data_IF_330289342223
#
_entry.id   IF_330289342223
#
_cell.length_a   1.000
_cell.length_b   1.000
_cell.length_c   1.000
_cell.angle_alpha   90.00
_cell.angle_beta   90.00
_cell.angle_gamma   90.00
#
_symmetry.space_group_name_H-M   'P 1'
#
loop_
_entity.id
_entity.type
_entity.pdbx_description
1 polymer ?
#
# COMPACT_ATOMS: atom_id res chain seq x y z
N UNK A 1 44.47 7.29 33.52
CA UNK A 1 44.32 7.36 32.63
C UNK A 1 43.72 6.54 32.60
N UNK A 2 42.23 6.05 32.43
CA UNK A 2 41.51 4.31 32.12
C UNK A 2 41.09 5.60 30.59
N UNK A 3 41.33 5.16 29.26
CA UNK A 3 40.74 4.91 28.43
C UNK A 3 39.50 3.91 28.16
N UNK A 4 38.26 4.28 28.02
CA UNK A 4 37.26 3.20 27.68
C UNK A 4 36.95 3.38 26.10
N UNK A 5 37.11 2.18 25.19
CA UNK A 5 37.08 2.53 24.07
C UNK A 5 35.69 2.96 23.69
N UNK A 6 35.28 3.33 22.79
CA UNK A 6 34.11 3.78 22.10
C UNK A 6 33.17 2.70 22.08
N UNK A 7 31.74 2.77 21.79
CA UNK A 7 30.63 2.02 21.63
C UNK A 7 31.17 1.40 20.65
N UNK A 8 31.17 0.27 20.14
CA UNK A 8 31.54 -0.28 18.94
C UNK A 8 29.52 -0.24 18.07
N UNK A 9 30.01 0.73 17.13
CA UNK A 9 28.69 0.71 16.06
C UNK A 9 27.65 -0.25 15.53
N UNK A 10 26.46 -0.02 15.98
CA UNK A 10 25.81 -0.63 15.19
C UNK A 10 24.64 -0.07 15.16
N UNK A 11 24.34 0.48 13.59
CA UNK A 11 23.07 1.12 12.69
C UNK A 11 21.77 0.39 13.65
N UNK A 12 21.12 1.98 14.42
CA UNK A 12 19.92 1.66 14.75
C UNK A 12 19.08 1.74 13.65
N UNK A 13 18.42 1.48 12.75
CA UNK A 13 17.44 0.87 12.16
C UNK A 13 16.32 2.21 11.93
N UNK A 14 16.79 3.13 11.13
CA UNK A 14 15.66 4.11 10.63
C UNK A 14 15.26 4.01 9.48
N UNK A 15 15.29 2.55 8.82
CA UNK A 15 14.30 1.84 8.31
C UNK A 15 13.54 1.07 8.07
N UNK A 16 12.99 0.56 9.23
CA UNK A 16 11.87 -0.57 9.99
C UNK A 16 10.62 0.05 9.40
N UNK A 17 10.20 1.63 9.69
CA UNK A 17 8.96 2.75 9.03
C UNK A 17 8.69 2.50 8.09
N UNK A 18 10.02 2.87 6.96
CA UNK A 18 9.51 2.94 5.89
C UNK A 18 9.30 1.19 4.56
N UNK A 19 9.45 0.21 5.90
CA UNK A 19 9.17 -1.04 5.12
C UNK A 19 7.84 -1.64 5.28
N UNK A 20 7.40 -0.86 7.10
CA UNK A 20 6.44 -1.30 6.71
C UNK A 20 5.06 -0.53 5.72
N UNK A 21 5.44 0.70 5.37
CA UNK A 21 4.16 1.30 4.57
C UNK A 21 4.26 0.67 2.97
N UNK A 22 5.39 -0.52 2.73
CA UNK A 22 5.48 -1.09 1.53
C UNK A 22 4.82 -2.47 1.99
N UNK A 23 4.60 -3.12 2.91
CA UNK A 23 4.05 -4.13 3.52
C UNK A 23 2.61 -4.29 3.37
N UNK A 24 1.96 -3.07 4.18
CA UNK A 24 -0.06 -2.66 4.21
C UNK A 24 -0.02 -2.69 3.15
N UNK A 25 0.67 -1.70 1.96
CA UNK A 25 0.21 -1.63 0.51
C UNK A 25 -0.51 -3.04 -0.38
N UNK A 26 0.63 -4.25 0.25
CA UNK A 26 0.45 -5.26 -0.45
C UNK A 26 -0.49 -6.14 0.31
N UNK A 27 -1.24 -6.11 1.38
CA UNK A 27 -1.69 -6.73 2.56
C UNK A 27 -3.41 -5.97 2.33
N UNK A 28 -4.22 -6.76 1.87
CA UNK A 28 -5.80 -6.05 1.85
C UNK A 28 -6.59 -6.61 2.64
N UNK A 29 -6.80 -5.85 3.26
CA UNK A 29 -8.03 -5.96 4.60
C UNK A 29 -9.24 -6.06 4.09
N UNK A 30 -10.30 -6.98 4.82
CA UNK A 30 -11.59 -6.93 4.32
C UNK A 30 -12.69 -5.43 4.47
N UNK A 31 -11.85 -4.50 5.14
CA UNK A 31 -12.35 -2.84 5.48
C UNK A 31 -11.91 -2.21 4.33
N UNK A 32 -10.91 -2.39 3.42
CA UNK A 32 -9.95 -1.98 2.41
C UNK A 32 -10.59 -2.45 0.88
N UNK A 33 -10.98 -3.76 0.90
CA UNK A 33 -11.56 -4.23 0.09
C UNK A 33 -13.41 -3.83 -0.02
N UNK A 34 -13.89 -3.44 1.21
CA UNK A 34 -15.10 -3.01 1.17
C UNK A 34 -15.24 -1.60 0.49
N UNK A 35 -14.11 -0.95 0.72
CA UNK A 35 -14.23 0.63 0.34
C UNK A 35 -13.39 0.70 -1.54
N UNK A 36 -12.47 -0.18 -1.93
CA UNK A 36 -12.57 -0.63 -3.28
C UNK A 36 -13.83 -1.13 -4.04
N UNK A 37 -14.28 -1.77 -3.36
CA UNK A 37 -16.08 -2.26 -3.76
C UNK A 37 -16.57 -0.66 -4.16
N UNK A 38 -16.76 -0.21 -3.24
CA UNK A 38 -17.51 0.80 -3.06
C UNK A 38 -17.08 1.78 -3.75
N UNK A 39 -15.93 1.90 -4.05
CA UNK A 39 -15.25 3.26 -5.17
C UNK A 39 -15.66 2.57 -6.75
N UNK A 40 -15.44 1.42 -7.05
CA UNK A 40 -15.91 0.59 -8.64
C UNK A 40 -17.33 1.12 -8.47
N UNK A 41 -18.18 0.99 -7.42
CA UNK A 41 -19.26 1.26 -7.72
C UNK A 41 -19.72 2.70 -7.89
N UNK A 42 -19.42 3.56 -7.77
CA UNK A 42 -19.19 4.94 -7.81
C UNK A 42 -18.76 5.49 -8.77
N UNK A 43 -17.46 5.03 -9.49
CA UNK A 43 -17.01 5.23 -10.44
C UNK A 43 -17.03 4.54 -11.60
N UNK A 44 -17.85 4.89 -12.48
CA UNK A 44 -17.85 4.25 -13.85
C UNK A 44 -16.60 3.44 -14.85
N UNK A 45 -16.47 2.85 -15.62
CA UNK A 45 -15.22 2.07 -16.12
C UNK A 45 -14.15 3.28 -17.06
N UNK A 46 -15.37 4.11 -17.42
CA UNK A 46 -14.84 4.78 -18.79
C UNK A 46 -14.55 6.16 -18.20
N UNK A 47 -14.31 6.46 -16.98
CA UNK A 47 -13.52 7.33 -16.42
C UNK A 47 -12.25 7.49 -16.19
N UNK A 48 -11.70 8.77 -17.25
CA UNK A 48 -9.87 8.68 -17.13
C UNK A 48 -9.59 8.77 -16.34
N UNK A 49 -9.80 8.94 -14.79
CA UNK A 49 -8.99 9.64 -13.59
C UNK A 49 -10.05 7.95 -12.43
N UNK A 50 -10.24 7.18 -13.13
CA UNK A 50 -10.98 6.43 -11.98
C UNK A 50 -10.27 5.71 -11.31
N UNK A 51 -8.98 5.22 -11.67
CA UNK A 51 -8.12 4.86 -10.29
C UNK A 51 -7.24 6.03 -9.98
N UNK A 52 -7.58 6.97 -9.77
CA UNK A 52 -7.04 7.54 -9.21
C UNK A 52 -8.09 8.40 -8.33
N UNK A 53 -9.52 8.33 -8.47
CA UNK A 53 -10.59 8.49 -7.51
C UNK A 53 -10.41 7.24 -6.58
N UNK A 54 -10.29 6.07 -6.90
CA UNK A 54 -10.52 4.57 -6.13
C UNK A 54 -9.49 4.11 -5.07
N UNK A 55 -8.09 4.96 -5.77
CA UNK A 55 -6.74 5.35 -4.51
C UNK A 55 -7.25 5.89 -3.78
N UNK A 56 -7.65 7.22 -3.78
CA UNK A 56 -8.12 8.49 -3.07
C UNK A 56 -9.13 7.46 -1.76
N UNK A 57 -10.08 7.13 -2.42
CA UNK A 57 -11.00 6.20 -1.38
C UNK A 57 -10.91 5.27 -0.58
N UNK A 58 -9.27 4.40 -0.74
CA UNK A 58 -8.58 3.72 -0.05
C UNK A 58 -7.55 3.95 0.55
N UNK A 59 -7.49 4.57 1.60
CA UNK A 59 -6.28 5.13 2.50
C UNK A 59 -5.06 3.82 2.60
N UNK A 60 -3.70 4.84 2.30
CA UNK A 60 -2.57 3.65 2.13
C UNK A 60 -2.40 3.24 0.57
N UNK A 61 -3.09 2.96 -0.04
CA UNK A 61 -3.07 2.08 -1.53
C UNK A 61 -3.09 3.28 -1.93
N UNK A 62 -2.05 2.77 -2.87
CA UNK A 62 -1.59 3.77 -4.37
C UNK A 62 -2.22 3.55 -5.76
N UNK A 63 -2.53 3.86 -6.83
CA UNK A 63 -2.89 3.85 -7.82
C UNK A 63 -2.42 2.31 -8.53
N UNK A 64 -0.78 1.98 -8.63
CA UNK A 64 -0.56 1.00 -8.64
C UNK A 64 -0.97 -0.54 -7.73
N UNK A 65 -1.57 -0.02 -6.20
CA UNK A 65 -1.90 -0.80 -6.03
C UNK A 65 -3.65 -1.64 -6.17
N UNK A 66 -4.47 -0.18 -6.42
CA UNK A 66 -5.48 -0.96 -6.60
C UNK A 66 -5.90 -1.38 -8.60
N UNK A 67 -5.38 -1.08 -8.97
CA UNK A 67 -4.73 -1.73 -10.25
C UNK A 67 -4.67 -2.60 -10.77
N UNK A 68 -3.38 -3.31 -9.95
CA UNK A 68 -2.58 -4.96 -9.25
C UNK A 68 -3.84 -5.58 -8.81
N UNK A 69 -4.11 -4.88 -7.74
CA UNK A 69 -5.79 -5.73 -7.44
C UNK A 69 -7.00 -5.77 -8.05
N UNK A 70 -7.22 -5.12 -9.11
CA UNK A 70 -8.30 -5.75 -9.83
C UNK A 70 -7.88 -6.88 -10.64
N UNK A 71 -6.73 -6.75 -11.25
CA UNK A 71 -5.81 -7.38 -11.92
C UNK A 71 -5.90 -9.15 -11.54
N UNK A 72 -5.47 -9.18 -10.23
CA UNK A 72 -5.01 -10.26 -9.68
C UNK A 72 -6.66 -10.81 -9.34
N UNK A 73 -7.30 -10.01 -8.36
CA UNK A 73 -8.65 -11.10 -7.39
C UNK A 73 -9.82 -10.49 -8.10
N UNK A 74 -9.69 -9.72 -8.80
CA UNK A 74 -11.14 -9.37 -9.79
C UNK A 74 -11.42 -9.67 -11.78
N UNK A 75 -9.88 -10.12 -11.95
CA UNK A 75 -10.01 -10.32 -13.70
C UNK A 75 -10.22 -11.91 -13.72
N UNK A 76 -11.38 -12.08 -14.17
CA UNK A 76 -11.37 -13.43 -14.12
C UNK A 76 -10.11 -13.98 -15.60
N UNK A 77 -9.03 -15.17 -14.76
CA UNK A 77 -8.35 -15.72 -15.82
C UNK A 77 -9.31 -16.60 -16.49
N UNK A 78 -9.39 -16.32 -17.64
CA UNK A 78 -9.87 -17.28 -18.79
C UNK A 78 -9.52 -18.21 -19.36
#
# INVERSE_FOLDING_TARGET
>A
MKWETAPSSYISNSSSWMMEDSLKSTIWTPVENKLFETALAKFDKDAPDRWQRVAEMVPGKTVADVTIYECLVWTPQI
#
